data_IF_838002923800
#
_entry.id   IF_838002923800
#
_cell.length_a   1.000
_cell.length_b   1.000
_cell.length_c   1.000
_cell.angle_alpha   90.00
_cell.angle_beta   90.00
_cell.angle_gamma   90.00
#
_symmetry.space_group_name_H-M   'P 1'
#
loop_
_entity.id
_entity.type
_entity.pdbx_description
1 polymer ?
#
# COMPACT_ATOMS: atom_id res chain seq x y z
N UNK A 1 -1.78 -42.23 42.20
CA UNK A 1 -1.30 -40.77 41.76
C UNK A 1 -2.17 -40.07 42.60
N UNK A 2 -1.41 -39.05 44.01
CA UNK A 2 -1.98 -38.26 44.55
C UNK A 2 -1.68 -36.85 43.95
N UNK A 3 -3.01 -36.30 43.60
CA UNK A 3 -2.53 -34.90 42.59
C UNK A 3 -2.31 -33.91 43.94
N UNK A 4 -1.53 -33.43 44.43
CA UNK A 4 -0.99 -31.95 44.68
C UNK A 4 -2.13 -30.95 44.38
N UNK A 5 -2.93 -30.94 44.96
CA UNK A 5 -3.75 -29.09 44.46
C UNK A 5 -2.76 -28.18 45.19
N UNK A 6 -2.12 -27.52 44.55
CA UNK A 6 -1.45 -26.39 45.66
C UNK A 6 -2.47 -25.11 45.58
N UNK A 7 -2.26 -25.19 47.10
CA UNK A 7 -3.58 -23.44 47.36
C UNK A 7 -2.68 -22.74 46.24
N UNK A 8 -3.32 -22.03 45.14
CA UNK A 8 -2.72 -20.54 45.10
C UNK A 8 -3.69 -19.84 45.96
N UNK A 9 -2.59 -19.24 46.84
CA UNK A 9 -3.05 -18.24 47.60
C UNK A 9 -3.32 -16.33 46.56
N UNK A 10 -4.31 -16.25 45.71
CA UNK A 10 -4.64 -15.17 45.42
C UNK A 10 -4.92 -14.41 45.77
N UNK A 11 -4.03 -12.98 45.90
CA UNK A 11 -4.68 -11.90 46.92
C UNK A 11 -5.55 -11.13 46.16
N UNK A 12 -6.68 -11.03 47.34
CA UNK A 12 -8.30 -11.20 46.39
C UNK A 12 -8.02 -9.06 46.11
N UNK A 13 -7.09 -8.03 46.85
CA UNK A 13 -6.72 -7.16 45.94
C UNK A 13 -5.88 -6.86 44.84
N UNK A 14 -5.14 -7.95 44.40
CA UNK A 14 -4.57 -7.99 43.13
C UNK A 14 -5.67 -8.09 42.17
N UNK A 15 -6.51 -9.29 42.34
CA UNK A 15 -7.72 -9.66 41.33
C UNK A 15 -7.93 -8.76 41.66
N UNK A 16 -8.85 -8.02 42.28
CA UNK A 16 -9.71 -6.53 41.47
C UNK A 16 -9.29 -5.71 41.11
N UNK A 17 -7.91 -5.54 41.03
CA UNK A 17 -7.04 -4.49 40.19
C UNK A 17 -7.00 -4.80 38.71
N UNK A 18 -6.56 -6.24 38.81
CA UNK A 18 -6.79 -6.86 37.39
C UNK A 18 -8.05 -7.02 36.83
N UNK A 19 -9.16 -7.22 37.41
CA UNK A 19 -10.42 -7.54 36.93
C UNK A 19 -10.61 -5.42 36.43
N UNK A 20 -10.52 -4.49 37.52
CA UNK A 20 -10.50 -3.40 37.01
C UNK A 20 -9.70 -2.88 35.54
N UNK A 21 -9.06 -3.47 35.61
CA UNK A 21 -7.74 -2.97 34.32
C UNK A 21 -8.49 -3.57 33.07
N UNK A 22 -9.05 -4.84 33.38
CA UNK A 22 -9.40 -5.81 31.81
C UNK A 22 -11.01 -4.96 31.19
N UNK A 23 -11.35 -4.68 32.57
CA UNK A 23 -12.73 -3.83 32.21
C UNK A 23 -12.80 -2.85 31.31
N UNK A 24 -11.70 -2.03 32.44
CA UNK A 24 -11.45 -0.73 31.39
C UNK A 24 -11.07 -0.99 30.27
N UNK A 25 -9.96 -1.98 29.82
CA UNK A 25 -9.20 -1.99 28.16
C UNK A 25 -10.63 -2.62 27.26
N UNK A 26 -11.10 -3.66 27.77
CA UNK A 26 -12.56 -3.97 27.20
C UNK A 26 -13.25 -2.52 26.74
N UNK A 27 -13.43 -1.36 27.16
CA UNK A 27 -14.71 -0.52 27.25
C UNK A 27 -14.08 0.67 26.44
N UNK A 28 -12.60 0.55 26.52
CA UNK A 28 -11.66 1.17 25.33
C UNK A 28 -12.05 0.48 23.88
N UNK A 29 -11.53 -0.52 24.21
CA UNK A 29 -12.05 -1.69 22.67
C UNK A 29 -13.38 -1.88 22.25
N UNK A 30 -14.13 -1.34 22.73
CA UNK A 30 -15.65 -1.20 22.20
C UNK A 30 -15.83 0.04 21.54
N UNK A 31 -15.65 0.80 22.55
CA UNK A 31 -15.48 2.58 21.77
C UNK A 31 -14.71 2.79 20.45
N UNK A 32 -13.67 2.21 20.53
CA UNK A 32 -12.66 1.64 19.16
C UNK A 32 -13.57 1.32 17.64
N UNK A 33 -13.96 -0.06 18.25
CA UNK A 33 -14.95 -0.23 17.56
C UNK A 33 -16.17 0.58 16.60
N UNK A 34 -17.35 0.99 17.90
CA UNK A 34 -17.92 1.62 17.32
C UNK A 34 -17.64 2.79 16.36
N UNK A 35 -16.11 3.71 16.94
CA UNK A 35 -15.75 4.74 16.12
C UNK A 35 -15.35 4.05 14.53
N UNK A 36 -15.16 2.77 14.20
CA UNK A 36 -14.67 2.33 13.15
C UNK A 36 -16.24 1.93 12.30
N UNK A 37 -17.06 1.65 13.01
CA UNK A 37 -18.29 1.31 12.14
C UNK A 37 -18.76 3.01 11.44
N UNK A 38 -18.57 3.65 12.45
CA UNK A 38 -19.47 5.03 12.05
C UNK A 38 -18.22 5.85 10.73
N UNK A 39 -17.22 5.64 10.91
CA UNK A 39 -16.43 5.98 10.13
C UNK A 39 -16.18 4.85 8.96
N UNK A 40 -16.86 3.71 8.34
CA UNK A 40 -17.39 2.88 7.26
C UNK A 40 -18.78 3.64 6.58
N UNK A 41 -19.35 3.95 7.98
CA UNK A 41 -20.88 4.44 7.73
C UNK A 41 -20.94 5.79 6.67
N UNK A 42 -19.56 6.50 7.02
CA UNK A 42 -19.64 8.21 6.59
C UNK A 42 -19.04 8.09 5.34
N UNK A 43 -18.03 6.76 5.14
CA UNK A 43 -17.42 6.56 4.26
C UNK A 43 -18.70 5.79 2.63
N UNK A 44 -19.60 5.41 3.21
CA UNK A 44 -20.54 4.57 2.36
C UNK A 44 -21.37 5.97 1.59
N UNK A 45 -22.06 6.76 2.43
CA UNK A 45 -22.44 7.82 2.17
C UNK A 45 -21.87 9.15 1.18
N UNK A 46 -20.51 9.13 1.06
CA UNK A 46 -19.77 9.54 0.48
C UNK A 46 -19.76 9.31 -1.13
N UNK A 47 -19.93 7.99 -0.65
CA UNK A 47 -19.59 7.31 -2.44
C UNK A 47 -20.92 7.28 -2.79
N UNK A 48 -22.47 7.39 -2.49
CA UNK A 48 -23.46 7.38 -3.48
C UNK A 48 -23.81 8.38 -3.91
N UNK A 49 -23.30 9.66 -4.02
CA UNK A 49 -23.70 11.24 -4.93
C UNK A 49 -23.46 11.51 -6.25
N UNK A 50 -22.16 10.62 -6.34
CA UNK A 50 -21.05 10.13 -7.82
C UNK A 50 -22.15 9.31 -9.20
N UNK A 51 -23.17 8.82 -9.03
CA UNK A 51 -23.56 8.18 -9.86
C UNK A 51 -24.57 7.92 -10.47
N UNK A 52 -24.91 9.30 -11.64
CA UNK A 52 -25.90 9.48 -12.46
C UNK A 52 -25.29 10.61 -13.93
N UNK A 53 -24.57 9.49 -14.65
CA UNK A 53 -24.44 9.88 -15.74
C UNK A 53 -24.09 8.84 -17.02
N UNK A 54 -24.86 8.28 -17.42
CA UNK A 54 -24.54 8.02 -18.94
C UNK A 54 -23.94 6.74 -19.77
N UNK A 55 -23.87 5.75 -20.59
CA UNK A 55 -23.70 5.00 -21.85
C UNK A 55 -23.42 3.57 -22.04
N UNK A 56 -23.68 2.84 -22.45
CA UNK A 56 -23.66 1.84 -22.69
C UNK A 56 -22.38 1.21 -23.03
N UNK A 57 -22.23 -0.35 -22.40
CA UNK A 57 -20.88 -0.95 -22.84
C UNK A 57 -20.94 -1.97 -22.27
N UNK A 58 -20.80 -3.25 -22.67
CA UNK A 58 -20.84 -4.93 -22.05
C UNK A 58 -19.34 -4.94 -22.16
N UNK A 59 -18.79 -4.57 -21.40
CA UNK A 59 -17.18 -5.19 -21.14
C UNK A 59 -16.84 -5.84 -19.50
N UNK A 60 -16.58 -6.58 -18.99
CA UNK A 60 -16.49 -7.22 -17.51
C UNK A 60 -15.80 -6.34 -16.97
N UNK A 61 -16.14 -7.14 -15.04
CA UNK A 61 -15.81 -6.42 -13.98
C UNK A 61 -14.49 -6.33 -13.75
N UNK A 62 -13.72 -5.45 -14.82
CA UNK A 62 -12.54 -4.93 -14.06
C UNK A 62 -13.04 -3.62 -13.68
N UNK A 63 -12.57 -2.91 -11.92
CA UNK A 63 -13.47 -2.05 -11.83
C UNK A 63 -12.90 -0.73 -12.45
N UNK A 64 -13.93 -0.08 -13.40
CA UNK A 64 -13.89 1.02 -13.54
C UNK A 64 -12.81 2.16 -12.70
N UNK A 65 -11.28 2.32 -12.65
CA UNK A 65 -10.49 3.17 -11.91
C UNK A 65 -11.44 4.75 -12.10
N UNK A 66 -11.93 5.43 -11.58
CA UNK A 66 -12.04 7.05 -11.61
C UNK A 66 -11.03 7.65 -13.11
N UNK A 67 -11.87 8.05 -13.82
CA UNK A 67 -11.06 8.71 -14.82
C UNK A 67 -10.34 9.74 -14.47
N UNK A 68 -9.00 9.63 -14.13
CA UNK A 68 -8.35 10.55 -13.72
C UNK A 68 -6.87 9.86 -12.52
N UNK A 69 -7.53 8.93 -11.86
CA UNK A 69 -6.44 8.16 -10.78
C UNK A 69 -5.06 7.67 -11.84
N UNK A 70 -4.13 8.06 -11.77
CA UNK A 70 -2.68 7.34 -12.19
C UNK A 70 -2.64 6.20 -11.61
N UNK A 71 -1.93 5.03 -12.36
CA UNK A 71 -1.73 4.15 -12.43
C UNK A 71 -0.63 3.65 -11.65
N UNK A 72 -1.02 2.55 -11.68
CA UNK A 72 0.04 1.61 -10.33
C UNK A 72 1.19 2.27 -11.40
N UNK A 73 1.37 1.62 -12.94
CA UNK A 73 2.32 1.90 -13.78
C UNK A 73 2.97 3.33 -13.50
N UNK A 74 2.43 4.21 -14.05
CA UNK A 74 2.68 5.27 -13.91
C UNK A 74 2.95 5.76 -12.37
N UNK A 75 2.52 5.91 -11.51
CA UNK A 75 3.02 5.81 -10.19
C UNK A 75 4.46 5.43 -9.64
N UNK A 76 4.81 4.20 -10.07
CA UNK A 76 5.83 3.59 -9.80
C UNK A 76 7.10 4.48 -10.75
N UNK A 77 6.69 4.97 -12.01
CA UNK A 77 7.17 5.64 -12.95
C UNK A 77 7.58 6.81 -12.25
N UNK A 78 6.43 7.47 -12.12
CA UNK A 78 6.84 8.44 -11.06
C UNK A 78 7.99 9.02 -9.92
N UNK A 79 7.67 8.07 -8.95
CA UNK A 79 8.27 7.51 -7.99
C UNK A 79 9.97 7.31 -8.62
N UNK A 80 10.03 6.54 -9.28
CA UNK A 80 11.79 6.50 -9.93
C UNK A 80 12.16 6.94 -10.60
N UNK A 81 11.55 8.56 -11.01
CA UNK A 81 12.34 9.40 -11.83
C UNK A 81 12.58 10.22 -11.15
N UNK A 82 11.68 10.55 -10.07
CA UNK A 82 12.14 11.49 -8.71
C UNK A 82 12.93 11.61 -7.80
N UNK A 83 13.29 9.83 -8.00
CA UNK A 83 14.65 9.39 -7.36
C UNK A 83 16.17 9.40 -7.81
N UNK A 84 16.95 9.47 -7.00
CA UNK A 84 18.39 9.86 -8.00
C UNK A 84 18.83 8.32 -7.54
N UNK A 85 18.75 7.21 -7.26
CA UNK A 85 19.36 6.30 -7.20
C UNK A 85 18.26 5.13 -7.26
N UNK A 86 18.92 3.40 -7.75
CA UNK A 86 17.82 2.54 -7.06
C UNK A 86 17.00 2.16 -6.03
N UNK A 87 16.16 1.93 -6.21
CA UNK A 87 14.81 1.64 -5.38
C UNK A 87 15.01 0.22 -5.06
N UNK A 88 15.15 -0.38 -3.58
CA UNK A 88 14.38 -1.79 -3.73
C UNK A 88 13.45 -1.93 -3.27
N UNK A 89 12.44 -2.98 -3.77
CA UNK A 89 11.11 -3.68 -3.96
C UNK A 89 10.49 -3.07 -2.45
N UNK A 90 10.74 -3.19 -1.31
CA UNK A 90 10.17 -3.02 -0.11
C UNK A 90 10.32 -1.28 -0.12
N UNK A 91 11.37 0.03 -0.23
CA UNK A 91 11.21 0.59 -0.90
C UNK A 91 10.49 1.40 -1.83
N UNK A 92 10.03 1.24 -2.83
CA UNK A 92 9.66 1.43 -3.75
C UNK A 92 7.81 1.71 -3.39
N UNK A 93 7.19 0.04 -2.80
CA UNK A 93 6.49 0.08 -2.33
C UNK A 93 5.98 1.02 -1.30
N UNK A 94 6.74 1.29 -0.18
CA UNK A 94 6.44 2.49 0.60
C UNK A 94 6.65 3.82 -0.28
N UNK A 95 7.08 4.18 -0.93
CA UNK A 95 7.02 5.23 -1.65
C UNK A 95 6.44 5.37 -2.48
N UNK A 96 5.55 4.19 -2.86
CA UNK A 96 3.77 4.91 -4.09
C UNK A 96 2.73 5.15 -3.24
N UNK A 97 2.87 3.79 -1.72
CA UNK A 97 2.57 4.55 -1.16
C UNK A 97 2.22 5.86 -0.40
N UNK A 98 3.17 6.12 -0.21
CA UNK A 98 3.61 7.99 0.50
C UNK A 98 3.35 9.13 -0.80
N UNK A 99 3.46 8.59 -2.23
CA UNK A 99 3.09 9.14 -3.56
C UNK A 99 1.39 9.31 -3.42
N UNK A 100 0.38 8.51 -2.71
CA UNK A 100 -0.69 8.61 -2.28
C UNK A 100 -1.24 7.86 -3.44
N UNK A 101 -0.83 6.72 -3.78
CA UNK A 101 -1.26 5.46 -4.61
C UNK A 101 -2.56 4.90 -3.32
N UNK A 102 -3.68 4.91 -3.52
CA UNK A 102 -4.52 4.39 -2.83
C UNK A 102 -4.78 2.79 -3.33
N UNK A 103 -4.77 2.12 -2.40
CA UNK A 103 -4.82 0.68 -2.51
C UNK A 103 -5.56 -0.28 -1.57
N UNK A 104 -6.56 -1.23 -1.98
CA UNK A 104 -7.33 -2.15 -0.73
C UNK A 104 -6.66 -3.27 -0.85
N UNK A 105 -5.49 -3.40 -1.17
CA UNK A 105 -4.75 -4.81 -1.36
C UNK A 105 -4.19 -5.46 -0.52
N UNK A 106 -4.04 -6.28 0.48
CA UNK A 106 -3.43 -6.86 1.22
C UNK A 106 -1.92 -6.26 1.43
N UNK A 107 -1.03 -6.06 2.45
CA UNK A 107 0.54 -5.43 2.53
C UNK A 107 1.23 -6.66 1.17
N UNK A 108 1.29 -7.41 1.87
CA UNK A 108 2.00 -8.47 0.65
C UNK A 108 1.34 -8.72 -0.68
N UNK A 109 0.50 -8.33 -1.32
CA UNK A 109 0.04 -8.47 -2.39
C UNK A 109 0.09 -7.82 -2.80
N UNK A 110 0.08 -6.05 -2.29
CA UNK A 110 0.25 -5.01 -2.93
C UNK A 110 2.44 -4.65 -3.14
N UNK A 111 2.94 -5.65 -2.69
CA UNK A 111 4.21 -6.06 -2.52
C UNK A 111 4.72 -6.79 -3.89
N UNK A 112 3.88 -7.71 -4.31
CA UNK A 112 4.25 -8.59 -5.17
C UNK A 112 3.56 -7.90 -6.74
N UNK A 113 2.45 -7.22 -6.67
CA UNK A 113 1.99 -6.02 -8.24
C UNK A 113 2.85 -5.19 -8.08
N UNK A 114 3.32 -4.38 -6.51
CA UNK A 114 4.31 -3.36 -7.80
C UNK A 114 5.75 -3.93 -8.01
N UNK A 115 5.86 -5.23 -7.07
CA UNK A 115 7.53 -6.08 -8.05
C UNK A 115 7.03 -6.23 -9.40
N UNK A 116 5.77 -6.86 -9.55
CA UNK A 116 5.73 -7.36 -11.17
C UNK A 116 5.93 -6.49 -12.16
N UNK A 117 4.60 -5.39 -11.63
CA UNK A 117 4.48 -3.92 -12.56
C UNK A 117 5.78 -3.29 -12.82
N UNK A 118 6.79 -3.00 -11.99
CA UNK A 118 7.96 -2.30 -12.12
C UNK A 118 9.00 -3.57 -12.92
N UNK A 119 9.09 -4.77 -13.13
CA UNK A 119 9.10 -5.62 -13.57
C UNK A 119 9.47 -5.64 -15.19
N UNK A 120 7.98 -5.31 -15.35
CA UNK A 120 7.10 -5.22 -16.74
C UNK A 120 7.37 -3.83 -17.59
N UNK A 121 7.20 -2.79 -16.68
CA UNK A 121 7.39 -1.51 -17.32
C UNK A 121 8.79 -1.36 -17.95
N UNK A 122 8.28 -0.77 -19.99
CA UNK A 122 9.48 -0.51 -20.57
C UNK A 122 9.97 0.41 -19.66
N UNK A 123 11.46 0.61 -19.76
CA UNK A 123 12.78 1.15 -19.84
C UNK A 123 13.22 1.46 -18.40
N UNK A 124 12.62 0.51 -17.12
CA UNK A 124 12.71 0.40 -15.78
C UNK A 124 13.70 -0.56 -16.00
N UNK A 125 15.14 -0.73 -15.32
CA UNK A 125 16.30 -1.69 -15.07
C UNK A 125 16.06 -2.05 -13.78
N UNK A 126 15.86 -3.27 -13.24
CA UNK A 126 16.13 -4.19 -12.27
C UNK A 126 17.84 -4.52 -12.22
N UNK A 127 18.67 -3.71 -11.02
CA UNK A 127 19.61 -4.24 -10.93
C UNK A 127 20.13 -4.51 -9.71
N UNK A 128 21.05 -5.05 -8.64
CA UNK A 128 21.28 -5.89 -7.94
C UNK A 128 21.18 -4.61 -6.72
N UNK A 129 21.52 -3.89 -6.92
CA UNK A 129 20.79 -2.55 -5.47
C UNK A 129 18.92 -2.42 -6.00
N UNK A 130 18.57 -2.48 -7.36
CA UNK A 130 16.94 -2.46 -6.80
C UNK A 130 16.68 -2.05 -8.36
N UNK A 131 15.37 -1.37 -8.55
CA UNK A 131 14.72 -1.14 -9.51
C UNK A 131 15.07 0.76 -10.04
N UNK A 132 15.78 1.29 -11.20
CA UNK A 132 15.81 2.35 -11.31
C UNK A 132 15.56 2.60 -12.44
N UNK A 133 14.81 4.13 -13.12
CA UNK A 133 14.85 4.65 -14.30
C UNK A 133 16.64 4.48 -14.84
N UNK A 134 16.09 4.23 -16.43
CA UNK A 134 17.74 4.50 -17.08
C UNK A 134 18.22 5.91 -17.04
N UNK A 135 19.59 6.26 -17.19
CA UNK A 135 20.09 7.39 -16.94
C UNK A 135 19.93 7.25 -18.36
N UNK A 136 18.78 8.73 -18.73
CA UNK A 136 18.65 9.60 -19.85
C UNK A 136 20.09 9.49 -20.52
N UNK A 137 20.46 8.51 -21.29
CA UNK A 137 21.51 8.83 -22.34
C UNK A 137 21.37 10.61 -23.18
N UNK A 138 21.53 11.29 -22.84
CA UNK A 138 21.91 12.33 -23.40
C UNK A 138 22.39 11.54 -25.02
N UNK A 139 21.63 11.64 -26.43
CA UNK A 139 21.84 11.80 -27.29
C UNK A 139 23.02 12.58 -27.65
N UNK A 140 24.21 12.85 -27.11
CA UNK A 140 25.29 13.84 -27.63
C UNK A 140 25.91 12.57 -28.98
N UNK A 141 25.08 13.56 -30.27
CA UNK A 141 25.29 12.81 -31.49
C UNK A 141 26.48 12.86 -31.97
N UNK A 142 26.82 11.10 -32.18
CA UNK A 142 28.25 10.60 -32.44
C UNK A 142 28.67 11.23 -33.83
N UNK A 143 28.55 12.24 -34.45
CA UNK A 143 28.41 12.59 -35.58
C UNK A 143 30.19 12.46 -36.01
N UNK A 144 30.45 11.27 -35.81
CA UNK A 144 31.91 10.85 -36.43
C UNK A 144 31.75 11.06 -38.30
N UNK A 145 31.93 12.58 -38.49
CA UNK A 145 32.63 12.80 -40.40
C UNK A 145 32.87 11.82 -40.59
N UNK A 146 32.58 11.45 -41.41
CA UNK A 146 33.79 10.81 -42.86
C UNK A 146 34.43 12.23 -43.60
N UNK A 147 36.12 12.02 -42.99
CA UNK A 147 36.78 12.30 -43.95
C UNK A 147 37.27 11.77 -44.45
N UNK A 148 37.00 12.04 -45.77
CA UNK A 148 37.84 11.63 -47.07
C UNK A 148 38.75 12.15 -47.29
N UNK A 149 40.35 11.42 -47.12
CA UNK A 149 41.32 12.11 -47.51
C UNK A 149 42.05 10.77 -48.00
#
# INVERSE_FOLDING_TARGET
>A
MKINIQDVSINPGELEKIISSLETAIARNTRVKELCEEILEVQKFSASDLGKNGGDGKSGWRNKRPQGEKTLAETIAAVLSSDRGPLRPIELKNKVLAAGYKTSAKPQSFYTAVFNTAKQLPGIVKTRAGFSMPAKKSRAGKNKRRVAG
#
